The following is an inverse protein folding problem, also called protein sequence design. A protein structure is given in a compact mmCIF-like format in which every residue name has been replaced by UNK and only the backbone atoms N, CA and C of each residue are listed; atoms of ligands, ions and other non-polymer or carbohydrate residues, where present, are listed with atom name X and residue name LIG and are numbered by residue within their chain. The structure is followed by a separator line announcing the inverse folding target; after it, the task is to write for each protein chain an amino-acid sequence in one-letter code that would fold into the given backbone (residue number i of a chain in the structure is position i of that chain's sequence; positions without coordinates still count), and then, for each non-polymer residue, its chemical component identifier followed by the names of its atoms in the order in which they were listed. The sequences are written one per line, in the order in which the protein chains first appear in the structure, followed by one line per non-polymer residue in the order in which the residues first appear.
data_IF_133185965447
#
_entry.id   IF_133185965447
#
_cell.length_a   1.000
_cell.length_b   1.000
_cell.length_c   1.000
_cell.angle_alpha   90.00
_cell.angle_beta   90.00
_cell.angle_gamma   90.00
#
_symmetry.space_group_name_H-M   'P 1'
#
loop_
_entity.id
_entity.type
_entity.pdbx_description
1 polymer ?
#
# COMPACT_ATOMS: atom_id res chain seq x y z
N UNK A 1 28.96 -13.57 3.68
CA UNK A 1 28.08 -13.07 2.93
C UNK A 1 27.64 -12.24 4.41
N UNK A 2 27.73 -10.52 4.03
CA UNK A 2 26.88 -9.44 4.88
C UNK A 2 25.48 -9.62 4.54
N UNK A 3 24.60 -9.79 5.72
CA UNK A 3 22.98 -10.11 5.04
C UNK A 3 22.97 -8.50 5.00
N UNK A 4 22.57 -7.60 4.24
CA UNK A 4 22.31 -6.58 3.73
C UNK A 4 21.21 -6.75 3.87
N UNK A 5 20.35 -6.64 5.22
CA UNK A 5 18.86 -6.34 5.42
C UNK A 5 18.56 -4.84 5.46
N UNK A 6 18.02 -4.29 4.81
CA UNK A 6 17.55 -3.20 4.92
C UNK A 6 16.30 -2.54 6.04
N UNK A 7 16.97 -1.90 6.87
CA UNK A 7 16.36 -1.74 8.28
C UNK A 7 14.65 -0.83 7.53
N UNK A 8 13.75 -1.10 8.00
CA UNK A 8 12.86 0.10 7.51
C UNK A 8 11.18 -0.53 8.39
N UNK A 9 10.92 0.71 8.88
CA UNK A 9 9.10 0.63 9.36
C UNK A 9 8.09 1.07 8.66
N UNK A 10 6.85 1.50 9.42
CA UNK A 10 5.34 1.35 8.92
C UNK A 10 4.88 2.51 9.53
N UNK A 11 4.37 3.48 8.39
CA UNK A 11 3.42 4.57 8.47
C UNK A 11 3.53 5.68 9.81
N UNK A 12 4.59 5.20 10.70
CA UNK A 12 4.96 6.35 11.55
C UNK A 12 5.86 6.66 11.89
N UNK A 13 6.90 7.23 12.25
CA UNK A 13 7.76 7.85 12.85
C UNK A 13 7.43 8.58 14.61
N UNK A 14 7.44 7.55 15.14
CA UNK A 14 7.43 7.84 16.53
C UNK A 14 8.15 9.01 17.30
N UNK A 15 9.61 8.84 16.99
CA UNK A 15 10.24 10.39 17.46
C UNK A 15 9.49 11.59 16.83
N UNK A 16 9.85 11.53 15.64
CA UNK A 16 8.98 12.81 14.62
C UNK A 16 7.58 13.50 14.99
N UNK A 17 6.64 11.99 15.37
CA UNK A 17 5.42 12.26 15.81
C UNK A 17 5.22 12.57 17.16
N UNK A 18 5.83 12.74 18.27
CA UNK A 18 6.55 12.87 19.54
C UNK A 18 6.52 14.33 19.92
N UNK A 19 7.08 15.11 19.05
CA UNK A 19 7.83 15.96 18.92
C UNK A 19 6.75 17.06 19.49
N UNK A 20 6.84 18.42 19.86
CA UNK A 20 6.30 20.10 20.25
C UNK A 20 5.44 20.02 18.34
N UNK A 21 5.89 20.19 17.89
CA UNK A 21 5.46 19.71 16.15
C UNK A 21 5.60 19.27 15.56
N UNK A 22 4.53 18.34 15.52
CA UNK A 22 4.38 16.78 14.92
C UNK A 22 4.44 16.67 13.31
N UNK A 23 5.28 15.52 13.32
CA UNK A 23 5.42 15.54 11.71
C UNK A 23 4.92 14.05 11.67
N UNK A 24 3.95 13.78 10.81
CA UNK A 24 3.10 12.65 10.20
C UNK A 24 2.47 13.01 8.90
N UNK A 25 2.46 11.50 8.17
CA UNK A 25 1.92 11.11 6.85
C UNK A 25 0.67 10.76 7.22
N UNK A 26 -0.04 10.41 8.24
CA UNK A 26 -1.64 9.97 8.47
C UNK A 26 -2.59 10.84 9.38
N UNK A 27 -2.41 11.76 9.00
CA UNK A 27 -3.29 12.89 9.42
C UNK A 27 -4.73 12.53 8.68
N UNK A 28 -5.93 12.42 9.47
CA UNK A 28 -7.03 12.05 8.72
C UNK A 28 -7.90 12.97 9.44
N UNK A 29 -9.29 12.48 9.11
CA UNK A 29 -10.65 13.13 9.34
C UNK A 29 -11.90 11.72 9.19
N UNK A 30 -12.72 12.34 10.49
CA UNK A 30 -14.12 11.71 10.69
C UNK A 30 -15.16 11.83 9.45
N UNK A 31 -15.92 11.10 9.17
CA UNK A 31 -17.06 11.24 8.02
C UNK A 31 -17.05 12.68 7.94
N UNK A 32 -17.80 13.23 9.22
CA UNK A 32 -18.98 13.87 9.74
C UNK A 32 -17.86 15.04 9.24
N UNK A 33 -16.81 15.15 9.37
CA UNK A 33 -15.94 16.62 9.01
C UNK A 33 -15.50 16.72 7.73
N UNK A 34 -15.57 15.33 6.84
CA UNK A 34 -15.31 15.66 5.44
C UNK A 34 -16.13 16.44 5.07
N UNK A 35 -17.35 15.67 5.58
CA UNK A 35 -19.30 16.12 5.16
C UNK A 35 -19.45 17.52 5.50
N UNK A 36 -18.83 18.07 6.20
CA UNK A 36 -18.71 19.68 7.06
C UNK A 36 -17.67 20.42 6.90
N UNK A 37 -16.74 20.21 6.14
CA UNK A 37 -15.63 20.64 5.60
C UNK A 37 -15.32 20.79 4.10
N UNK A 38 -15.43 19.76 3.38
CA UNK A 38 -15.20 19.06 1.85
C UNK A 38 -14.23 19.39 1.68
N UNK A 39 -13.84 19.32 0.31
CA UNK A 39 -12.72 19.07 -0.15
C UNK A 39 -11.40 20.33 0.14
N UNK A 40 -11.86 21.19 0.15
CA UNK A 40 -10.96 22.02 0.90
C UNK A 40 -10.09 21.64 2.43
N UNK A 41 -10.99 21.13 2.84
CA UNK A 41 -9.78 20.93 4.41
C UNK A 41 -9.09 19.38 4.11
N UNK A 42 -9.73 18.82 3.29
CA UNK A 42 -9.37 17.40 2.79
C UNK A 42 -7.83 17.91 2.00
N UNK A 43 -7.76 18.69 0.61
CA UNK A 43 -6.35 19.03 0.13
C UNK A 43 -5.30 19.96 1.57
N UNK A 44 -5.83 20.29 2.59
CA UNK A 44 -5.09 20.62 3.37
C UNK A 44 -4.56 19.55 4.28
N UNK A 45 -5.48 18.52 4.66
CA UNK A 45 -4.62 17.78 4.90
C UNK A 45 -3.53 16.68 4.31
N UNK A 46 -3.90 16.71 3.17
CA UNK A 46 -3.24 15.85 2.04
C UNK A 46 -1.99 16.57 1.89
N UNK A 47 -1.76 17.84 1.76
CA UNK A 47 -0.39 19.03 1.55
C UNK A 47 0.02 18.93 2.74
N UNK A 48 0.02 18.89 4.13
CA UNK A 48 0.44 18.63 5.46
C UNK A 48 1.47 17.01 5.25
N UNK A 49 0.56 16.59 4.88
CA UNK A 49 1.04 15.14 4.94
C UNK A 49 1.92 14.91 4.08
N UNK A 50 2.06 15.48 2.61
CA UNK A 50 2.59 15.13 1.94
C UNK A 50 3.87 15.71 2.08
N UNK A 51 3.98 17.23 2.43
CA UNK A 51 5.37 18.02 3.07
C UNK A 51 5.73 17.31 3.93
N UNK A 52 4.76 16.49 5.24
CA UNK A 52 5.63 15.89 6.14
C UNK A 52 6.71 14.65 5.66
N UNK A 53 6.45 13.99 4.80
CA UNK A 53 7.08 13.00 3.85
C UNK A 53 8.33 12.89 3.96
N UNK A 54 8.52 14.16 3.09
CA UNK A 54 9.93 14.55 2.96
C UNK A 54 10.69 14.62 4.32
N UNK A 55 10.24 15.24 5.23
CA UNK A 55 11.06 15.50 6.67
C UNK A 55 10.97 14.27 7.41
N UNK A 56 10.24 13.16 6.99
CA UNK A 56 10.38 11.99 7.40
C UNK A 56 11.63 11.12 6.57
N UNK A 57 11.65 11.19 5.47
CA UNK A 57 12.68 10.78 4.28
C UNK A 57 14.25 10.97 4.78
N UNK A 58 14.41 12.23 5.54
CA UNK A 58 15.32 13.31 5.66
C UNK A 58 15.67 12.39 6.92
N UNK A 59 15.23 12.66 7.91
CA UNK A 59 14.72 11.67 8.87
C UNK A 59 15.67 10.08 9.29
N UNK A 60 15.02 9.38 8.24
CA UNK A 60 15.65 8.20 7.88
C UNK A 60 17.03 7.93 7.52
N UNK A 61 17.82 8.95 6.48
CA UNK A 61 18.58 8.95 5.84
C UNK A 61 19.67 9.15 6.67
N UNK A 62 19.16 10.42 7.79
CA UNK A 62 20.27 10.20 8.95
C UNK A 62 21.07 9.48 9.82
N UNK A 63 19.31 8.41 9.42
CA UNK A 63 19.16 7.43 10.52
C UNK A 63 19.63 5.96 9.62
N UNK A 64 20.00 6.18 8.74
CA UNK A 64 20.81 4.81 8.12
C UNK A 64 19.22 4.04 8.43
N UNK A 65 18.08 4.37 7.73
CA UNK A 65 16.93 3.56 7.15
C UNK A 65 16.72 3.94 6.06
N UNK A 66 16.44 2.91 5.19
CA UNK A 66 16.53 2.61 3.81
C UNK A 66 15.37 1.96 3.47
N UNK A 67 14.12 1.93 4.03
CA UNK A 67 12.89 1.52 3.95
C UNK A 67 11.61 2.25 4.51
N UNK A 68 10.60 2.34 4.03
CA UNK A 68 9.42 3.30 4.31
C UNK A 68 8.72 2.80 3.75
N UNK A 69 7.47 2.00 4.45
CA UNK A 69 6.10 1.78 4.03
C UNK A 69 5.33 2.60 4.74
N UNK A 70 4.79 4.07 3.69
CA UNK A 70 4.06 5.20 3.63
C UNK A 70 2.44 4.83 4.57
N UNK A 71 1.74 5.88 4.88
CA UNK A 71 0.61 5.56 5.51
C UNK A 71 0.04 5.20 4.44
N UNK A 72 -1.40 4.40 4.26
CA UNK A 72 -3.03 4.15 3.81
C UNK A 72 -3.46 5.55 4.03
N UNK A 73 -3.39 6.38 5.18
CA UNK A 73 -4.04 7.44 5.12
C UNK A 73 -3.45 9.05 4.44
N UNK A 74 -2.37 8.62 4.00
CA UNK A 74 -2.17 9.65 3.21
C UNK A 74 -2.67 10.48 2.36
N UNK A 75 -3.61 10.24 1.60
CA UNK A 75 -4.74 10.53 1.14
C UNK A 75 -5.82 10.18 1.86
N UNK A 76 -6.74 11.18 2.90
CA UNK A 76 -8.33 10.82 3.95
C UNK A 76 -8.98 10.49 2.32
N UNK A 77 -10.26 9.67 2.77
CA UNK A 77 -11.41 9.29 0.98
C UNK A 77 -11.17 9.54 0.06
N UNK A 78 -9.83 8.69 -0.04
CA UNK A 78 -9.51 8.63 -1.63
C UNK A 78 -10.45 8.35 -2.55
N UNK A 79 -11.51 7.31 -1.92
CA UNK A 79 -12.47 7.26 -3.23
C UNK A 79 -13.37 8.19 -3.26
N UNK A 80 -13.57 9.20 -2.69
CA UNK A 80 -14.65 10.02 -3.05
C UNK A 80 -14.04 11.27 -3.65
N UNK A 81 -13.13 11.20 -4.52
CA UNK A 81 -12.54 12.63 -4.92
C UNK A 81 -11.72 12.28 -6.34
N UNK A 82 -11.13 13.15 -6.92
CA UNK A 82 -10.53 12.74 -7.52
C UNK A 82 -8.98 13.85 -7.61
N UNK A 83 -7.73 13.59 -7.83
CA UNK A 83 -6.53 14.33 -6.92
C UNK A 83 -6.59 15.37 -7.55
N UNK A 84 -7.06 16.02 -8.90
CA UNK A 84 -7.56 17.03 -9.60
C UNK A 84 -8.31 17.85 -9.18
N UNK A 85 -9.31 17.50 -8.43
CA UNK A 85 -10.22 18.01 -7.83
C UNK A 85 -9.60 19.12 -6.82
N UNK A 86 -8.21 18.95 -5.93
CA UNK A 86 -8.21 19.27 -4.86
C UNK A 86 -7.22 20.41 -5.14
N UNK A 87 -7.55 21.71 -4.12
CA UNK A 87 -7.31 23.29 -4.36
C UNK A 87 -5.87 23.48 -4.41
N UNK A 88 -5.70 22.69 -3.97
CA UNK A 88 -3.44 22.74 -3.38
C UNK A 88 -2.99 21.25 -4.33
N UNK A 89 -3.32 20.63 -5.67
CA UNK A 89 -2.86 19.64 -5.93
C UNK A 89 -1.85 19.96 -6.73
N UNK A 90 -1.02 21.18 -7.36
CA UNK A 90 -0.29 21.38 -7.90
C UNK A 90 1.01 21.62 -6.84
N UNK A 91 0.46 21.95 -5.38
CA UNK A 91 1.83 22.51 -4.46
C UNK A 91 2.08 20.91 -3.83
N UNK A 92 1.03 20.23 -4.08
CA UNK A 92 0.65 18.46 -3.52
C UNK A 92 1.74 17.70 -4.75
N UNK A 93 1.59 18.05 -5.72
CA UNK A 93 2.19 17.17 -7.02
C UNK A 93 3.88 17.58 -6.64
N UNK A 94 4.16 18.96 -6.34
CA UNK A 94 5.67 19.62 -6.00
C UNK A 94 5.94 18.87 -5.10
N UNK A 95 5.49 18.75 -3.63
CA UNK A 95 6.16 18.02 -2.29
C UNK A 95 6.22 16.22 -2.71
N UNK A 96 5.08 15.82 -3.71
CA UNK A 96 5.85 14.39 -3.78
C UNK A 96 6.98 14.14 -4.81
N UNK A 97 6.77 15.04 -5.81
CA UNK A 97 8.30 14.98 -6.06
C UNK A 97 9.55 15.30 -5.94
N UNK A 98 9.10 16.49 -5.02
CA UNK A 98 10.58 16.40 -4.48
C UNK A 98 10.91 14.80 -2.75
N UNK A 99 9.94 14.46 -2.91
CA UNK A 99 9.81 13.41 -1.82
C UNK A 99 10.76 12.47 -2.31
N UNK A 100 10.21 12.06 -3.62
CA UNK A 100 10.68 11.07 -4.34
C UNK A 100 12.14 11.27 -5.31
N UNK A 101 12.23 12.21 -5.69
CA UNK A 101 13.13 12.42 -5.68
C UNK A 101 14.84 12.22 -4.44
N UNK A 102 14.14 12.72 -3.14
CA UNK A 102 15.23 12.62 -2.18
C UNK A 102 15.30 10.55 -1.81
N UNK A 103 14.11 10.38 -2.22
CA UNK A 103 14.00 8.71 -1.79
C UNK A 103 15.26 8.20 -2.77
N UNK A 104 15.31 8.64 -4.11
CA UNK A 104 16.02 7.67 -4.70
C UNK A 104 17.33 8.35 -4.72
N UNK A 105 17.89 9.41 -4.27
CA UNK A 105 19.13 10.03 -4.36
C UNK A 105 20.02 9.59 -2.62
N UNK A 106 18.68 9.03 -2.05
CA UNK A 106 19.39 8.56 -0.77
C UNK A 106 19.19 7.05 -0.69
N UNK A 107 18.32 6.15 -1.78
CA UNK A 107 18.42 4.91 -1.82
C UNK A 107 17.38 4.45 -0.66
N UNK A 108 16.16 5.17 -0.31
CA UNK A 108 15.34 4.65 0.12
C UNK A 108 14.04 4.15 -0.59
N UNK A 109 13.75 3.21 -0.23
CA UNK A 109 12.90 2.16 -0.87
C UNK A 109 11.12 2.72 -0.44
N UNK A 110 10.43 2.91 -0.77
CA UNK A 110 8.90 3.81 -0.68
C UNK A 110 8.02 2.10 -0.86
N UNK A 111 7.14 1.82 -0.34
CA UNK A 111 6.31 1.35 -0.61
C UNK A 111 4.65 1.50 -0.03
N UNK A 112 3.56 0.98 -0.33
CA UNK A 112 2.47 1.37 0.81
C UNK A 112 1.23 0.07 0.63
N UNK A 113 0.76 0.10 2.07
CA UNK A 113 -0.01 -0.58 2.07
C UNK A 113 -1.32 -0.30 2.63
N UNK A 114 -2.55 0.03 1.27
CA UNK A 114 -3.86 0.47 1.19
C UNK A 114 -4.59 -0.15 2.55
N UNK A 115 -5.70 0.48 3.07
CA UNK A 115 -6.27 -0.33 4.29
C UNK A 115 -7.64 -1.39 3.96
N UNK A 116 -7.52 -2.28 4.87
CA UNK A 116 -8.34 -3.65 5.14
C UNK A 116 -9.63 -3.48 4.42
N UNK A 117 -10.00 -2.16 3.86
CA UNK A 117 -11.73 -2.01 3.36
C UNK A 117 -11.22 -1.92 1.27
N UNK A 118 -9.85 -2.32 0.80
CA UNK A 118 -10.01 -2.35 -0.66
C UNK A 118 -10.08 -4.04 -0.83
N UNK A 119 -11.01 -4.53 -1.22
CA UNK A 119 -12.03 -5.92 -1.51
C UNK A 119 -11.65 -5.78 -2.89
N UNK A 120 -10.98 -6.02 -3.54
CA UNK A 120 -11.05 -6.78 -5.24
C UNK A 120 -12.08 -8.01 -5.29
N UNK A 121 -11.91 -9.16 -4.40
CA UNK A 121 -12.45 -10.29 -4.49
C UNK A 121 -14.25 -10.06 -3.88
N UNK A 122 -14.78 -8.78 -3.64
CA UNK A 122 -15.75 -8.54 -3.14
C UNK A 122 -16.98 -8.98 -4.30
N UNK A 123 -18.12 -9.64 -3.74
CA UNK A 123 -19.42 -9.98 -4.68
C UNK A 123 -19.89 -8.59 -5.03
N UNK A 124 -20.17 -7.58 -3.93
CA UNK A 124 -20.60 -6.14 -4.04
C UNK A 124 -19.87 -5.15 -4.97
N UNK A 125 -20.45 -4.93 -6.33
CA UNK A 125 -19.78 -3.84 -7.19
C UNK A 125 -19.22 -2.80 -6.64
N UNK A 126 -20.59 -2.26 -5.94
CA UNK A 126 -19.78 -0.73 -5.53
C UNK A 126 -18.63 -1.06 -4.54
N UNK A 127 -18.43 -2.02 -3.43
CA UNK A 127 -17.01 -2.13 -2.86
C UNK A 127 -16.02 -2.18 -4.04
N UNK A 128 -15.99 -2.69 -4.87
CA UNK A 128 -15.11 -3.03 -5.88
C UNK A 128 -14.61 -2.05 -6.70
N UNK A 129 -15.48 -0.81 -7.33
CA UNK A 129 -15.20 0.57 -7.44
C UNK A 129 -14.62 1.42 -6.47
N UNK A 130 -15.60 1.30 -5.41
CA UNK A 130 -14.61 1.52 -4.24
C UNK A 130 -13.03 1.18 -3.86
N UNK A 131 -12.85 0.67 -4.12
CA UNK A 131 -11.31 -0.05 -4.05
C UNK A 131 -10.40 0.00 -5.27
N UNK A 132 -11.49 0.13 -6.72
CA UNK A 132 -10.53 0.88 -7.79
C UNK A 132 -10.09 1.97 -7.54
N UNK A 133 -11.04 2.75 -7.21
CA UNK A 133 -10.45 4.21 -6.98
C UNK A 133 -9.76 4.82 -5.90
N UNK A 134 -9.93 3.91 -5.38
CA UNK A 134 -8.58 4.13 -3.88
C UNK A 134 -7.20 3.45 -4.17
N UNK A 135 -7.00 2.38 -5.29
CA UNK A 135 -6.11 1.99 -5.49
C UNK A 135 -5.04 2.74 -6.49
N UNK A 136 -6.25 3.23 -7.53
CA UNK A 136 -5.92 4.36 -8.61
C UNK A 136 -5.36 5.38 -7.83
N UNK A 137 -5.45 5.98 -6.81
CA UNK A 137 -5.15 7.14 -5.72
C UNK A 137 -3.62 6.54 -5.64
N UNK A 138 -3.75 5.76 -4.86
CA UNK A 138 -1.99 5.17 -4.60
C UNK A 138 -1.08 4.76 -6.20
N UNK A 139 -1.22 4.20 -6.96
CA UNK A 139 -1.06 3.94 -8.25
C UNK A 139 -0.22 5.77 -8.85
N UNK A 140 -1.38 6.34 -9.03
CA UNK A 140 -0.86 7.80 -9.01
C UNK A 140 0.21 8.38 -8.12
N UNK A 141 -0.13 8.32 -6.89
CA UNK A 141 0.69 8.36 -5.74
C UNK A 141 2.26 8.11 -6.08
N UNK A 142 1.72 7.03 -6.36
CA UNK A 142 3.45 6.41 -6.63
C UNK A 142 4.24 7.18 -7.87
N UNK A 143 3.31 7.21 -8.99
CA UNK A 143 4.06 8.22 -10.32
C UNK A 143 4.19 9.34 -9.91
N UNK A 144 3.22 10.64 -8.67
CA UNK A 144 3.84 11.23 -8.64
C UNK A 144 5.42 11.37 -7.58
N UNK A 145 5.65 10.48 -6.98
CA UNK A 145 6.60 10.27 -6.25
C UNK A 145 8.12 9.94 -7.29
N UNK A 146 7.95 9.63 -8.54
CA UNK A 146 8.54 8.94 -9.30
C UNK A 146 8.87 7.37 -9.56
N UNK A 147 8.56 6.76 -8.61
CA UNK A 147 8.50 5.68 -8.01
C UNK A 147 8.37 4.55 -9.42
N UNK A 148 9.12 3.75 -9.83
CA UNK A 148 9.52 2.57 -10.94
C UNK A 148 7.92 1.58 -10.64
N UNK A 149 7.44 1.94 -11.66
CA UNK A 149 6.07 0.57 -12.09
C UNK A 149 6.31 -0.87 -11.83
N UNK A 150 7.37 -0.97 -11.05
CA UNK A 150 7.33 -2.65 -10.44
C UNK A 150 7.14 -2.62 -8.71
N UNK A 151 7.06 -3.90 -8.75
CA UNK A 151 7.06 -4.58 -7.34
C UNK A 151 8.04 -4.25 -6.63
N UNK A 152 9.03 -3.29 -6.95
CA UNK A 152 9.56 -2.86 -5.78
C UNK A 152 8.63 -1.48 -5.40
N UNK A 153 8.50 -0.87 -6.07
CA UNK A 153 7.50 0.09 -5.59
C UNK A 153 6.83 -0.26 -5.21
N UNK A 154 6.18 -1.40 -4.18
CA UNK A 154 5.00 -1.86 -3.79
C UNK A 154 3.24 -1.54 -3.56
N UNK A 155 2.71 -1.54 -4.21
CA UNK A 155 1.21 -1.66 -3.34
C UNK A 155 0.40 -2.75 -3.08
N UNK A 156 0.83 -2.95 -1.64
CA UNK A 156 0.68 -4.55 -1.02
C UNK A 156 -0.84 -4.43 -0.29
N UNK A 157 -1.49 -5.53 -0.88
CA UNK A 157 -3.08 -5.65 -0.72
C UNK A 157 -2.81 -7.18 0.10
N UNK A 158 -4.21 -7.65 1.58
CA UNK A 158 -4.79 -8.59 1.23
C UNK A 158 -5.86 -8.49 -0.17
N UNK A 159 -6.49 -10.07 -0.09
CA UNK A 159 -7.43 -10.58 -0.94
C UNK A 159 -8.45 -9.73 -0.71
N UNK A 160 -8.99 -9.60 1.00
CA UNK A 160 -10.21 -9.08 1.65
C UNK A 160 -11.07 -9.64 2.19
N UNK A 161 -11.23 -10.90 1.67
CA UNK A 161 -12.80 -11.51 2.28
C UNK A 161 -12.59 -12.92 1.44
N UNK A 162 -13.36 -14.09 2.44
CA UNK A 162 -13.52 -15.42 1.69
C UNK A 162 -14.98 -15.89 0.91
N UNK A 163 -16.07 -14.95 1.92
CA UNK A 163 -16.97 -14.56 1.52
C UNK A 163 -18.41 -16.23 0.91
N UNK A 164 -17.84 -16.78 2.51
CA UNK A 164 -18.12 -18.49 2.18
C UNK A 164 -17.69 -19.28 1.07
N UNK A 165 -16.85 -18.58 0.36
CA UNK A 165 -16.51 -19.10 -1.30
C UNK A 165 -14.88 -18.74 -1.54
N UNK A 166 -14.16 -19.06 -0.78
CA UNK A 166 -12.91 -18.83 -1.35
C UNK A 166 -12.44 -19.21 -2.76
N UNK A 167 -12.66 -20.23 -3.50
CA UNK A 167 -12.21 -19.78 -4.82
C UNK A 167 -12.78 -18.87 -5.46
N UNK A 168 -13.89 -18.45 -5.43
CA UNK A 168 -14.86 -17.82 -6.08
C UNK A 168 -14.14 -16.42 -5.64
N UNK A 169 -13.96 -15.92 -4.45
CA UNK A 169 -13.81 -14.86 -4.32
C UNK A 169 -12.16 -14.46 -4.97
N UNK A 170 -11.13 -15.72 -5.11
CA UNK A 170 -9.77 -15.40 -5.47
C UNK A 170 -10.38 -15.33 -6.98
N UNK A 171 -11.13 -16.33 -7.71
CA UNK A 171 -11.48 -15.49 -9.08
C UNK A 171 -11.97 -13.94 -9.38
N UNK A 172 -12.95 -13.66 -8.20
CA UNK A 172 -13.39 -12.37 -8.52
C UNK A 172 -12.58 -10.96 -8.43
N UNK A 173 -10.94 -11.87 -6.85
CA UNK A 173 -9.96 -10.84 -7.35
C UNK A 173 -9.31 -11.03 -8.57
N UNK A 174 -8.71 -12.10 -9.16
CA UNK A 174 -7.93 -11.87 -10.23
C UNK A 174 -8.92 -11.11 -12.12
N UNK A 175 -10.27 -11.14 -11.74
CA UNK A 175 -11.47 -10.89 -12.81
C UNK A 175 -10.93 -9.49 -12.66
N UNK A 176 -11.21 -8.80 -11.44
CA UNK A 176 -11.47 -7.47 -10.73
C UNK A 176 -9.85 -6.63 -11.13
N UNK A 177 -8.78 -7.33 -10.85
CA UNK A 177 -6.99 -6.67 -11.12
C UNK A 177 -7.20 -5.93 -12.52
N UNK A 178 -7.78 -7.25 -13.57
CA UNK A 178 -7.67 -6.71 -15.13
C UNK A 178 -8.43 -5.23 -15.20
N UNK A 179 -8.56 -4.72 -13.90
CA UNK A 179 -9.79 -3.56 -14.60
C UNK A 179 -8.66 -2.33 -13.90
N UNK A 180 -7.99 -2.47 -13.45
CA UNK A 180 -6.51 -1.60 -12.60
C UNK A 180 -6.06 -0.87 -13.40
N UNK A 181 -5.61 0.08 -14.10
CA UNK A 181 -4.21 0.43 -14.40
C UNK A 181 -2.94 -0.06 -14.58
N UNK A 182 -2.45 0.66 -15.35
CA UNK A 182 -0.82 -0.12 -15.42
C UNK A 182 -0.17 0.66 -14.32
N UNK A 183 -0.68 1.56 -13.62
CA UNK A 183 0.19 2.19 -12.33
C UNK A 183 -0.07 1.54 -11.35
N UNK A 184 -1.05 1.16 -11.22
CA UNK A 184 -1.51 -0.24 -9.67
C UNK A 184 -0.72 -1.38 -10.82
N UNK A 185 -1.17 -2.07 -11.46
CA UNK A 185 -1.29 -3.62 -11.87
C UNK A 185 0.16 -3.99 -11.90
N UNK A 186 0.99 -3.67 -12.62
CA UNK A 186 2.32 -3.51 -11.98
C UNK A 186 3.43 -3.51 -10.78
N UNK A 187 2.62 -2.54 -9.92
CA UNK A 187 3.06 -2.45 -8.68
C UNK A 187 2.49 -3.21 -7.64
N UNK A 188 1.21 -4.07 -7.92
CA UNK A 188 0.80 -4.51 -6.85
C UNK A 188 1.13 -6.38 -6.51
N UNK A 189 1.37 -6.11 -5.38
CA UNK A 189 1.51 -7.84 -4.72
C UNK A 189 0.38 -7.73 -3.72
N UNK A 190 0.10 -9.30 -3.51
CA UNK A 190 -0.77 -9.50 -2.63
C UNK A 190 0.41 -10.67 -1.17
N UNK A 191 -0.11 -10.35 -0.28
CA UNK A 191 -0.12 -10.61 1.17
C UNK A 191 -1.19 -12.13 1.82
N UNK A 192 -0.16 -12.71 2.18
CA UNK A 192 -0.81 -13.42 3.38
C UNK A 192 -1.96 -13.31 4.19
N UNK A 193 -2.99 -13.95 4.87
CA UNK A 193 -3.74 -13.07 5.79
C UNK A 193 -3.52 -13.88 7.39
N UNK A 194 -3.75 -13.21 8.47
CA UNK A 194 -3.74 -13.70 9.49
C UNK A 194 -5.00 -13.98 10.44
N UNK A 195 -5.43 -14.97 9.34
CA UNK A 195 -6.60 -16.05 9.97
C UNK A 195 -6.85 -17.36 8.53
N UNK A 196 -7.02 -18.50 9.32
CA UNK A 196 -7.42 -19.70 8.61
C UNK A 196 -8.33 -19.80 7.84
N UNK A 197 -9.35 -18.85 8.01
CA UNK A 197 -10.62 -18.44 6.81
C UNK A 197 -10.57 -18.11 6.20
N UNK A 198 -9.28 -17.14 6.08
CA UNK A 198 -8.56 -16.67 5.15
C UNK A 198 -7.56 -16.91 3.91
N UNK A 199 -6.40 -16.58 3.81
CA UNK A 199 -5.47 -17.12 2.65
C UNK A 199 -4.46 -17.48 2.87
N UNK A 200 -4.04 -18.35 3.07
CA UNK A 200 -2.42 -18.84 3.01
C UNK A 200 -1.59 -18.36 2.05
N UNK A 201 -0.48 -18.52 2.06
CA UNK A 201 0.81 -18.18 1.11
C UNK A 201 0.19 -19.47 0.00
N UNK A 202 -0.08 -20.78 -0.02
CA UNK A 202 -0.27 -21.73 -0.72
C UNK A 202 -0.94 -21.45 -1.36
N UNK A 203 -2.35 -21.05 -0.73
CA UNK A 203 -3.49 -20.08 -1.57
C UNK A 203 -3.13 -19.42 -2.71
N UNK A 204 -2.30 -17.96 -2.24
CA UNK A 204 -2.13 -17.37 -3.06
C UNK A 204 -1.38 -17.37 -4.01
N UNK A 205 -0.69 -18.22 -3.67
CA UNK A 205 0.36 -18.98 -5.32
C UNK A 205 -0.75 -19.89 -6.28
N UNK A 206 -1.12 -20.66 -6.02
CA UNK A 206 -2.58 -21.27 -6.52
C UNK A 206 -3.21 -20.33 -7.20
N UNK A 207 -4.48 -19.88 -6.70
CA UNK A 207 -5.24 -19.03 -6.53
C UNK A 207 -5.28 -17.36 -7.50
N UNK A 208 -3.72 -17.26 -7.30
CA UNK A 208 -3.69 -15.59 -7.56
C UNK A 208 -2.02 -15.73 -8.50
N UNK A 209 -1.52 -15.87 -7.79
CA UNK A 209 0.04 -15.62 -8.86
C UNK A 209 0.08 -16.91 -9.96
N UNK A 210 -0.31 -17.83 -9.85
CA UNK A 210 -0.55 -18.58 -11.55
C UNK A 210 -1.72 -18.02 -12.27
N UNK A 211 -2.77 -17.57 -11.78
CA UNK A 211 -3.29 -16.79 -12.45
C UNK A 211 -3.34 -15.46 -13.46
N UNK A 212 -2.71 -14.31 -12.54
CA UNK A 212 -2.39 -13.44 -12.53
C UNK A 212 -0.77 -12.63 -12.56
N UNK A 213 -0.05 -13.73 -12.10
CA UNK A 213 1.66 -13.42 -11.89
C UNK A 213 1.90 -12.41 -10.98
N UNK A 214 1.44 -12.09 -10.04
CA UNK A 214 1.13 -10.48 -9.55
C UNK A 214 2.60 -11.26 -8.03
N UNK A 215 3.06 -10.83 -7.65
CA UNK A 215 4.49 -11.53 -6.37
C UNK A 215 3.29 -11.73 -5.15
N UNK A 216 3.51 -12.54 -4.17
CA UNK A 216 3.53 -12.76 -2.81
C UNK A 216 4.46 -12.09 -1.97
N UNK A 217 3.76 -11.33 -1.40
CA UNK A 217 4.72 -10.84 0.07
C UNK A 217 4.06 -11.78 1.15
N UNK A 218 4.93 -12.47 1.65
CA UNK A 218 5.19 -13.30 2.78
C UNK A 218 5.11 -12.72 4.46
N UNK A 219 3.97 -12.59 5.16
CA UNK A 219 4.15 -11.94 6.67
C UNK A 219 4.35 -13.18 7.45
N UNK A 220 5.54 -13.19 8.35
CA UNK A 220 6.03 -13.88 9.19
C UNK A 220 4.47 -14.51 10.36
N UNK A 221 4.25 -13.24 10.68
CA UNK A 221 3.25 -13.65 11.75
C UNK A 221 2.08 -13.78 11.06
N UNK A 222 1.70 -13.33 9.99
CA UNK A 222 0.13 -13.82 9.88
C UNK A 222 0.28 -15.19 9.57
N UNK A 223 1.40 -15.79 8.71
CA UNK A 223 1.37 -17.35 8.77
C UNK A 223 1.56 -18.33 10.45
N UNK A 224 1.95 -17.93 11.14
CA UNK A 224 1.57 -18.72 12.51
C UNK A 224 0.05 -18.85 12.73
N UNK A 225 -0.82 -18.01 12.42
CA UNK A 225 -2.20 -18.48 12.23
C UNK A 225 -3.42 -19.09 10.60
N UNK A 226 -2.20 -18.68 9.67
CA UNK A 226 -2.66 -19.32 8.73
C UNK A 226 -1.38 -20.06 7.88
N UNK A 227 -0.96 -21.33 8.12
CA UNK A 227 -0.33 -21.89 7.36
C UNK A 227 -0.64 -22.28 6.10
N UNK A 228 -2.00 -22.72 6.24
CA UNK A 228 -1.97 -23.79 4.56
C UNK A 228 -1.15 -24.97 4.37
N UNK A 229 -0.82 -25.15 5.62
CA UNK A 229 -0.13 -26.94 5.81
C UNK A 229 1.47 -26.33 5.49
N UNK A 230 2.14 -25.60 5.41
CA UNK A 230 3.39 -25.46 4.86
C UNK A 230 3.85 -25.17 6.24
N UNK A 231 5.24 -25.29 5.98
CA UNK A 231 6.40 -24.67 7.33
C UNK A 231 6.46 -22.95 6.86
N UNK A 232 6.90 -22.33 8.08
CA UNK A 232 7.42 -20.90 7.68
C UNK A 232 8.29 -21.04 6.34
N UNK A 233 9.97 -22.16 6.44
CA UNK A 233 10.71 -22.31 5.62
C UNK A 233 9.80 -22.12 4.13
N UNK A 234 8.84 -23.22 4.02
CA UNK A 234 8.62 -23.31 2.53
C UNK A 234 7.90 -22.76 1.97
N UNK A 235 6.59 -21.79 3.03
CA UNK A 235 5.85 -20.60 2.78
C UNK A 235 6.52 -19.61 2.06
N UNK A 236 7.97 -19.15 2.92
CA UNK A 236 8.95 -18.27 2.13
C UNK A 236 9.65 -18.56 0.88
N UNK A 237 10.17 -19.63 0.54
CA UNK A 237 10.32 -20.26 -0.26
C UNK A 237 9.51 -20.42 -1.16
N UNK A 238 8.72 -20.32 -1.63
CA UNK A 238 7.50 -20.69 -2.45
C UNK A 238 6.89 -19.20 -2.81
N UNK A 239 6.75 -18.03 -1.67
CA UNK A 239 6.35 -16.83 -2.01
C UNK A 239 7.91 -16.03 -3.03
N UNK A 240 8.94 -16.57 -2.52
CA UNK A 240 10.29 -16.00 -3.11
C UNK A 240 9.98 -16.09 -4.40
N UNK A 241 9.83 -17.68 -5.14
CA UNK A 241 9.67 -17.78 -6.48
C UNK A 241 8.69 -17.06 -7.09
N UNK A 242 7.86 -16.01 -6.86
CA UNK A 242 6.69 -15.12 -7.07
C UNK A 242 7.55 -13.54 -7.66
N UNK A 243 8.53 -13.50 -7.15
CA UNK A 243 9.49 -12.58 -7.41
C UNK A 243 10.19 -12.37 -8.98
N UNK A 244 10.44 -13.42 -9.36
CA UNK A 244 11.20 -13.16 -10.54
C UNK A 244 12.60 -13.20 -10.03
N UNK A 245 13.45 -13.23 -11.15
CA UNK A 245 15.44 -12.95 -11.05
C UNK A 245 15.23 -11.72 -11.02
#
# INVERSE_FOLDING_TARGET
MTNNYNLGYACINTELSSRKVKVSTNRTMRRKTFDEKGLDYVSEIILQNVTDLLAILKWNADNDIHFFRMSSEMFPWASEYALEDLKDFDKIEEALFKAGLFAEENDIRLTTHPGPFNKLCSPNEQVVLNTIKDLEIHGRMMDLLCQPRSPWAKINIHVGGAYNDKPMALANFCKNFKRLSDAVKTRLTVENDDKESLYSTQELYDGVYKVIGIPIVHDYHHHTMCTGGLTQQEAVELALTTWGD
#
